data_IF_607847857178
#
_entry.id   IF_607847857178
#
_cell.length_a   1.000
_cell.length_b   1.000
_cell.length_c   1.000
_cell.angle_alpha   90.00
_cell.angle_beta   90.00
_cell.angle_gamma   90.00
#
_symmetry.space_group_name_H-M   'P 1'
#
loop_
_entity.id
_entity.type
_entity.pdbx_description
1 polymer ?
#
# COMPACT_ATOMS: atom_id res chain seq x y z
N UNK A 1 15.00 -28.17 -25.40
CA UNK A 1 14.17 -28.91 -24.26
C UNK A 1 14.35 -28.18 -23.28
N UNK A 2 13.39 -27.02 -22.76
CA UNK A 2 14.11 -26.46 -21.41
C UNK A 2 13.54 -27.32 -20.43
N UNK A 3 14.48 -27.47 -19.48
CA UNK A 3 14.29 -28.49 -18.47
C UNK A 3 13.38 -28.09 -17.51
N UNK A 4 12.80 -29.20 -16.40
CA UNK A 4 11.31 -28.23 -15.70
C UNK A 4 12.04 -27.58 -14.71
N UNK A 5 13.45 -27.08 -14.58
CA UNK A 5 14.11 -26.15 -13.60
C UNK A 5 14.11 -24.94 -14.36
N UNK A 6 14.26 -24.68 -15.51
CA UNK A 6 13.76 -23.38 -16.40
C UNK A 6 12.26 -22.59 -16.68
N UNK A 7 11.37 -23.27 -15.97
CA UNK A 7 10.44 -22.57 -16.10
C UNK A 7 9.90 -21.80 -14.98
N UNK A 8 9.79 -20.51 -14.91
CA UNK A 8 9.49 -19.45 -14.05
C UNK A 8 8.26 -19.20 -13.50
N UNK A 9 8.08 -19.94 -11.81
CA UNK A 9 7.08 -19.81 -11.56
C UNK A 9 6.06 -18.71 -11.73
N UNK A 10 5.01 -18.58 -12.24
CA UNK A 10 3.80 -17.42 -12.33
C UNK A 10 3.29 -17.53 -10.98
N UNK A 11 3.05 -15.93 -11.40
CA UNK A 11 2.44 -15.29 -9.77
C UNK A 11 1.02 -14.53 -10.26
N UNK A 12 -0.31 -14.90 -9.44
CA UNK A 12 -1.46 -14.76 -10.18
C UNK A 12 -2.06 -14.26 -8.96
N UNK A 13 -2.67 -13.43 -9.26
CA UNK A 13 -3.83 -12.35 -7.91
C UNK A 13 -5.59 -13.17 -8.15
N UNK A 14 -5.47 -13.80 -6.52
CA UNK A 14 -7.01 -14.56 -6.87
C UNK A 14 -7.74 -13.87 -5.88
N UNK A 15 -7.43 -12.37 -4.80
CA UNK A 15 -8.54 -12.02 -3.95
C UNK A 15 -7.89 -10.96 -3.98
N UNK A 16 -8.82 -9.96 -3.52
CA UNK A 16 -8.95 -8.30 -3.39
C UNK A 16 -9.67 -8.23 -2.40
N UNK A 17 -8.81 -7.04 -1.49
CA UNK A 17 -9.73 -6.32 -0.40
C UNK A 17 -8.81 -5.05 -0.47
N UNK A 18 -10.04 -3.93 0.06
CA UNK A 18 -9.65 -3.02 0.14
C UNK A 18 -10.66 -2.03 1.38
N UNK A 19 -10.10 -1.02 1.86
CA UNK A 19 -10.92 -0.07 2.45
C UNK A 19 -10.21 1.54 2.63
N UNK A 20 -11.19 2.45 2.49
CA UNK A 20 -10.53 3.42 1.66
C UNK A 20 -11.79 5.20 2.29
N UNK A 21 -11.19 5.93 2.18
CA UNK A 21 -12.15 7.17 2.32
C UNK A 21 -12.85 7.05 1.53
N UNK A 22 -13.44 6.10 0.32
CA UNK A 22 -14.42 5.98 -0.52
C UNK A 22 -14.87 5.10 -0.70
N UNK A 23 -15.12 4.05 0.59
CA UNK A 23 -15.60 2.77 0.66
C UNK A 23 -15.07 1.80 1.51
N UNK A 24 -15.60 0.99 2.08
CA UNK A 24 -15.15 -0.23 2.93
C UNK A 24 -14.86 -1.14 2.24
N UNK A 25 -15.00 -1.59 0.91
CA UNK A 25 -14.79 -2.72 0.49
C UNK A 25 -14.59 -2.12 -1.40
N UNK A 26 -14.22 -3.73 -1.99
CA UNK A 26 -13.92 -3.29 -3.23
C UNK A 26 -14.90 -2.57 -3.99
N UNK A 27 -16.16 -3.18 -4.12
CA UNK A 27 -16.69 -2.95 -4.59
C UNK A 27 -17.54 -1.49 -4.81
N UNK A 28 -17.56 -0.62 -3.44
CA UNK A 28 -18.39 0.79 -2.82
C UNK A 28 -16.67 1.09 -3.47
N UNK A 29 -15.42 0.93 -3.36
CA UNK A 29 -14.32 1.61 -3.72
C UNK A 29 -14.28 2.13 -4.97
N UNK A 30 -14.89 0.55 -5.92
CA UNK A 30 -15.23 1.01 -7.50
C UNK A 30 -15.89 1.91 -7.62
N UNK A 31 -17.43 1.75 -7.63
CA UNK A 31 -18.39 2.28 -8.10
C UNK A 31 -18.24 4.06 -6.90
N UNK A 32 -17.33 4.25 -6.54
CA UNK A 32 -17.30 5.93 -5.50
C UNK A 32 -16.17 6.38 -6.97
N UNK A 33 -15.06 5.46 -7.62
CA UNK A 33 -13.88 5.99 -8.78
C UNK A 33 -15.21 6.38 -9.83
N UNK A 34 -15.98 5.34 -10.24
CA UNK A 34 -16.88 5.95 -11.52
C UNK A 34 -17.50 6.90 -11.38
N UNK A 35 -18.06 7.33 -10.31
CA UNK A 35 -18.47 7.80 -9.89
C UNK A 35 -17.93 9.36 -9.50
N UNK A 36 -16.85 9.48 -9.59
CA UNK A 36 -15.75 10.44 -9.53
C UNK A 36 -15.73 11.32 -8.03
N UNK A 37 -16.15 10.72 -6.69
CA UNK A 37 -16.16 10.57 -5.31
C UNK A 37 -15.17 10.92 -4.85
N UNK A 38 -14.99 11.69 -4.11
CA UNK A 38 -14.07 12.57 -3.13
C UNK A 38 -13.85 11.86 -1.93
N UNK A 39 -13.25 11.18 -1.27
CA UNK A 39 -13.58 11.17 0.30
C UNK A 39 -13.10 11.69 0.86
N UNK A 40 -12.40 12.90 0.71
CA UNK A 40 -11.50 14.19 1.17
C UNK A 40 -12.38 14.69 1.88
N UNK A 41 -12.25 15.42 3.06
CA UNK A 41 -12.99 16.42 4.26
C UNK A 41 -12.30 17.26 5.14
N UNK A 42 -12.73 18.19 6.00
CA UNK A 42 -12.05 18.67 6.90
C UNK A 42 -12.15 17.57 8.53
N UNK A 43 -10.86 17.12 8.68
CA UNK A 43 -10.49 16.54 9.63
C UNK A 43 -11.00 16.94 10.70
N UNK A 44 -11.34 15.97 11.55
CA UNK A 44 -12.16 15.88 12.76
C UNK A 44 -11.44 15.17 14.32
N UNK A 45 -10.03 14.41 13.49
CA UNK A 45 -9.19 13.30 14.19
C UNK A 45 -8.80 14.35 14.97
N UNK A 46 -8.08 14.94 14.66
CA UNK A 46 -6.79 16.11 15.14
C UNK A 46 -7.31 16.99 15.33
N UNK A 47 -6.45 18.03 16.48
CA UNK A 47 -7.42 19.71 16.54
C UNK A 47 -6.11 20.20 15.18
N UNK A 48 -6.74 20.81 14.52
CA UNK A 48 -6.16 21.80 13.82
C UNK A 48 -6.12 22.88 13.61
N UNK A 49 -6.77 23.94 15.12
CA UNK A 49 -6.88 25.08 15.24
C UNK A 49 -6.02 26.28 14.96
N UNK A 50 -4.51 26.00 14.67
CA UNK A 50 -3.62 26.45 14.34
C UNK A 50 -2.46 26.30 13.20
N UNK A 51 -3.29 24.89 12.45
CA UNK A 51 -2.42 24.58 10.97
C UNK A 51 -3.08 25.49 9.93
N UNK A 52 -2.20 25.70 8.86
CA UNK A 52 -3.06 25.84 7.41
C UNK A 52 -3.40 24.68 7.06
N UNK A 53 -3.18 23.47 7.03
CA UNK A 53 -4.15 22.34 6.22
C UNK A 53 -5.02 22.00 7.57
N UNK A 54 -6.24 21.57 6.77
CA UNK A 54 -6.90 20.55 7.94
C UNK A 54 -7.85 19.47 7.04
N UNK A 55 -7.55 19.27 6.07
CA UNK A 55 -8.17 18.14 5.00
C UNK A 55 -7.66 16.87 5.27
N UNK A 56 -8.11 15.82 5.40
CA UNK A 56 -7.87 14.67 5.63
C UNK A 56 -8.77 13.74 4.44
N UNK A 57 -8.45 12.64 3.83
CA UNK A 57 -9.24 11.41 3.25
C UNK A 57 -9.37 10.40 4.25
N UNK A 58 -10.62 10.48 5.18
CA UNK A 58 -10.26 9.34 6.87
C UNK A 58 -11.57 8.17 6.21
N UNK A 59 -11.08 7.16 6.91
CA UNK A 59 -11.98 6.12 6.55
C UNK A 59 -13.60 6.35 7.12
N UNK A 60 -14.79 6.38 6.87
CA UNK A 60 -15.81 6.17 7.33
C UNK A 60 -15.95 4.59 8.17
N UNK A 61 -16.97 4.63 9.59
CA UNK A 61 -17.69 3.72 9.76
C UNK A 61 -17.00 3.00 10.37
N UNK A 62 -15.35 2.44 9.93
CA UNK A 62 -14.69 1.57 10.97
C UNK A 62 -14.36 2.13 12.45
N UNK A 63 -15.35 1.86 13.64
CA UNK A 63 -14.75 2.34 14.96
C UNK A 63 -13.74 1.77 15.31
N UNK A 64 -12.91 2.21 16.50
CA UNK A 64 -11.57 1.58 17.02
C UNK A 64 -12.49 1.16 18.32
N UNK A 65 -13.02 -0.44 18.00
CA UNK A 65 -13.80 -0.82 18.90
C UNK A 65 -12.83 -2.09 19.70
N UNK A 66 -12.29 -2.16 19.12
CA UNK A 66 -10.86 -3.11 19.78
C UNK A 66 -9.36 -2.20 19.98
N UNK A 67 -9.19 -2.56 21.40
CA UNK A 67 -8.31 -1.92 21.86
C UNK A 67 -7.03 -2.64 21.77
N UNK A 68 -7.09 -4.13 21.68
CA UNK A 68 -5.83 -4.80 21.21
C UNK A 68 -5.23 -4.25 19.89
N UNK A 69 -5.74 -3.99 19.09
CA UNK A 69 -5.26 -2.88 17.80
C UNK A 69 -5.15 -1.34 17.44
N UNK A 70 -3.98 -1.04 16.44
CA UNK A 70 -3.89 0.01 15.81
C UNK A 70 -5.13 0.42 15.00
N UNK A 71 -4.77 1.90 14.50
CA UNK A 71 -5.91 1.70 13.53
C UNK A 71 -5.42 1.32 12.07
N UNK A 72 -4.18 1.45 12.11
CA UNK A 72 -3.83 0.29 10.52
C UNK A 72 -4.11 -0.55 10.47
N UNK A 73 -3.47 -1.59 11.52
CA UNK A 73 -3.62 -3.06 12.08
C UNK A 73 -5.18 -3.39 11.99
N UNK A 74 -6.35 -2.98 12.08
CA UNK A 74 -7.68 -2.35 11.80
C UNK A 74 -8.34 -2.47 10.61
N UNK A 75 -7.82 -1.51 9.90
CA UNK A 75 -7.87 -1.45 8.59
C UNK A 75 -7.35 -2.37 7.75
N UNK A 76 -6.07 -2.76 8.18
CA UNK A 76 -5.34 -4.11 7.00
C UNK A 76 -6.14 -5.55 7.84
N UNK A 77 -6.69 -5.55 9.11
CA UNK A 77 -7.36 -7.09 8.76
C UNK A 77 -8.87 -6.92 8.11
N UNK A 78 -9.38 -6.03 8.23
CA UNK A 78 -10.87 -5.46 7.72
C UNK A 78 -10.52 -6.04 5.95
N UNK A 79 -9.95 -5.29 5.46
CA UNK A 79 -9.13 -5.75 4.10
C UNK A 79 -8.84 -7.02 3.37
N UNK A 80 -8.17 -7.42 4.27
CA UNK A 80 -7.29 -9.08 4.60
C UNK A 80 -8.84 -9.86 4.77
N UNK A 81 -9.90 -9.62 5.62
CA UNK A 81 -10.70 -10.54 5.30
C UNK A 81 -12.01 -10.58 4.22
N UNK A 82 -11.79 -9.15 3.65
CA UNK A 82 -12.11 -9.17 2.11
C UNK A 82 -11.77 -10.09 1.14
N UNK A 83 -10.57 -10.11 0.97
CA UNK A 83 -9.36 -10.54 0.22
C UNK A 83 -9.59 -12.06 0.40
N UNK A 84 -9.64 -12.64 1.66
CA UNK A 84 -9.62 -14.04 1.95
C UNK A 84 -11.34 -14.57 1.16
N UNK A 85 -11.74 -13.82 1.37
CA UNK A 85 -13.39 -14.09 1.53
C UNK A 85 -13.57 -14.25 -0.13
N UNK A 86 -12.87 -13.36 -1.06
CA UNK A 86 -12.75 -12.83 -2.19
C UNK A 86 -12.10 -14.01 -2.93
N UNK A 87 -10.87 -14.71 -2.42
CA UNK A 87 -10.35 -15.72 -3.08
C UNK A 87 -10.94 -17.10 -2.88
N UNK A 88 -11.86 -17.41 -1.92
CA UNK A 88 -12.49 -18.28 -1.46
C UNK A 88 -11.60 -19.00 -0.82
N UNK A 89 -10.99 -18.48 0.43
CA UNK A 89 -10.30 -19.35 1.62
C UNK A 89 -10.96 -18.51 2.86
N UNK A 90 -10.57 -18.90 3.85
CA UNK A 90 -11.43 -18.88 5.17
C UNK A 90 -9.55 -18.41 6.10
N UNK A 91 -8.77 -19.50 6.39
CA UNK A 91 -7.49 -19.43 6.84
C UNK A 91 -6.14 -20.56 5.90
N UNK A 92 -5.08 -20.06 6.67
CA UNK A 92 -4.22 -21.08 6.10
C UNK A 92 -3.72 -22.30 6.77
N UNK A 93 -4.35 -22.34 7.64
CA UNK A 93 -4.08 -24.10 8.70
C UNK A 93 -2.52 -24.01 9.11
N UNK A 94 -1.76 -23.02 9.54
CA UNK A 94 -0.36 -23.09 9.68
C UNK A 94 0.35 -23.47 9.12
N UNK A 95 0.42 -23.35 7.53
CA UNK A 95 1.13 -23.80 6.35
C UNK A 95 2.21 -23.01 6.23
N UNK A 96 3.44 -24.05 6.44
CA UNK A 96 4.61 -22.85 6.26
C UNK A 96 4.86 -22.78 4.92
N UNK A 97 4.18 -23.12 3.79
CA UNK A 97 3.95 -22.55 2.39
C UNK A 97 2.60 -21.34 2.43
N UNK A 98 2.41 -20.88 3.40
CA UNK A 98 1.27 -19.77 3.94
C UNK A 98 2.49 -18.42 4.37
N UNK A 99 2.45 -16.78 3.60
CA UNK A 99 3.42 -16.33 4.59
C UNK A 99 2.54 -14.74 4.32
N UNK A 100 2.51 -14.16 4.43
CA UNK A 100 2.38 -12.58 5.02
C UNK A 100 3.07 -11.67 4.88
N UNK A 101 3.34 -10.47 3.62
CA UNK A 101 4.28 -8.99 3.45
C UNK A 101 2.87 -7.97 3.65
N UNK A 102 3.47 -7.21 4.67
CA UNK A 102 2.40 -5.90 4.38
C UNK A 102 3.59 -4.34 4.61
N UNK A 103 3.15 -4.00 3.97
CA UNK A 103 4.02 -2.38 3.89
C UNK A 103 3.19 -1.52 4.45
N UNK A 104 3.60 -0.54 5.65
CA UNK A 104 3.12 0.73 6.22
C UNK A 104 4.40 1.25 6.34
N UNK A 105 3.93 2.80 6.26
CA UNK A 105 4.73 4.02 6.59
C UNK A 105 5.09 4.41 7.74
N UNK A 106 3.92 4.36 9.00
CA UNK A 106 4.28 4.35 9.90
C UNK A 106 3.92 3.93 11.15
N UNK A 107 3.14 2.13 10.80
CA UNK A 107 2.68 1.75 11.84
C UNK A 107 1.74 1.88 12.62
N UNK A 108 1.41 1.68 13.87
CA UNK A 108 0.59 1.92 15.23
C UNK A 108 0.70 3.44 15.68
N UNK A 109 0.80 4.21 14.68
CA UNK A 109 0.82 5.63 14.59
C UNK A 109 -0.16 6.20 15.96
N UNK A 110 -1.47 5.83 15.84
CA UNK A 110 -2.51 5.67 16.97
C UNK A 110 -2.57 5.47 18.24
N UNK A 111 -1.64 4.48 18.28
CA UNK A 111 -0.93 3.64 19.67
C UNK A 111 0.06 4.92 20.24
N UNK A 112 0.92 5.00 19.02
CA UNK A 112 1.92 5.90 19.90
C UNK A 112 1.86 7.04 20.12
N UNK A 113 0.47 8.03 19.69
CA UNK A 113 -0.15 9.13 20.34
C UNK A 113 -1.38 8.77 21.71
N UNK A 114 -1.62 7.85 22.03
CA UNK A 114 -1.93 7.19 23.19
C UNK A 114 -1.43 6.89 24.29
N UNK A 115 -0.02 6.32 23.71
CA UNK A 115 1.06 6.13 24.74
C UNK A 115 1.73 7.29 25.28
N UNK A 116 1.78 8.90 24.00
CA UNK A 116 2.38 9.35 25.38
C UNK A 116 1.33 10.48 25.32
N UNK A 117 0.13 10.29 25.50
CA UNK A 117 -0.74 11.61 25.89
C UNK A 117 -1.58 10.92 26.67
N UNK A 118 -2.21 9.47 26.89
CA UNK A 118 -3.05 8.33 27.65
C UNK A 118 -2.69 7.67 28.69
N UNK A 119 -1.57 7.87 29.63
CA UNK A 119 -0.81 7.98 30.50
C UNK A 119 0.43 6.50 30.41
N UNK A 120 0.50 6.19 29.12
CA UNK A 120 1.96 4.88 29.09
C UNK A 120 1.55 3.62 29.27
N UNK A 121 0.49 3.49 28.63
CA UNK A 121 0.16 1.91 28.55
C UNK A 121 0.48 0.95 27.71
N UNK A 122 0.97 -0.21 28.74
CA UNK A 122 2.38 -1.09 27.81
C UNK A 122 1.68 -1.90 26.74
N UNK A 123 0.66 -2.14 26.42
CA UNK A 123 -0.41 -2.26 25.20
C UNK A 123 -0.10 -1.87 23.87
N UNK A 124 -0.24 -0.38 24.33
CA UNK A 124 -0.12 0.27 23.12
C UNK A 124 1.61 0.47 22.79
N UNK A 125 2.75 -0.05 23.55
CA UNK A 125 3.84 -0.05 22.93
C UNK A 125 3.97 -1.00 22.28
N UNK A 126 3.26 -2.55 22.36
CA UNK A 126 2.76 -3.61 21.46
C UNK A 126 2.74 -3.51 19.77
N UNK A 127 1.90 -2.45 20.08
CA UNK A 127 1.27 -1.68 19.11
C UNK A 127 1.71 -1.28 17.96
N UNK A 128 2.74 -0.57 18.38
CA UNK A 128 3.56 0.80 17.57
C UNK A 128 4.57 0.14 16.61
N UNK A 129 4.84 -0.99 16.81
CA UNK A 129 6.06 -1.49 15.74
C UNK A 129 5.14 -1.70 14.17
N UNK A 130 5.67 -1.15 13.37
CA UNK A 130 5.23 -1.46 11.81
C UNK A 130 5.10 -3.18 11.58
N UNK A 131 5.95 -4.17 12.55
CA UNK A 131 6.14 -6.00 12.47
C UNK A 131 4.65 -5.78 13.36
N UNK A 132 4.02 -5.36 13.76
CA UNK A 132 2.87 -6.09 14.75
C UNK A 132 1.33 -6.04 13.41
N UNK A 133 1.49 -5.46 12.46
CA UNK A 133 0.30 -5.33 11.53
C UNK A 133 0.75 -6.74 10.86
N UNK A 134 1.57 -7.04 10.12
CA UNK A 134 1.67 -8.54 9.53
C UNK A 134 1.72 -9.62 10.82
N UNK A 135 2.25 -9.58 11.74
CA UNK A 135 1.95 -10.72 12.85
C UNK A 135 0.32 -10.54 13.33
N UNK A 136 -0.46 -9.51 13.39
CA UNK A 136 -1.83 -9.79 13.93
C UNK A 136 -2.41 -10.51 12.64
N UNK A 137 -1.93 -9.84 11.16
CA UNK A 137 -2.63 -10.46 9.80
C UNK A 137 -2.61 -12.22 9.89
N UNK A 138 -0.99 -12.16 9.91
CA UNK A 138 -0.63 -14.10 10.01
C UNK A 138 -1.32 -14.80 11.02
N UNK A 139 -1.97 -14.18 12.45
CA UNK A 139 -2.45 -14.97 13.61
C UNK A 139 -4.06 -15.32 13.26
N UNK A 140 -4.20 -14.29 12.63
CA UNK A 140 -5.91 -14.23 12.58
C UNK A 140 -6.38 -15.14 10.83
N UNK A 141 -5.18 -15.32 9.85
CA UNK A 141 -5.29 -16.12 9.14
C UNK A 141 -4.69 -17.58 8.82
N UNK A 142 -3.73 -17.97 10.47
CA UNK A 142 -3.25 -18.77 10.63
C UNK A 142 -1.98 -19.30 9.37
N UNK A 143 -1.21 -18.00 9.45
CA UNK A 143 0.23 -17.98 8.29
C UNK A 143 1.11 -18.71 8.62
N UNK A 144 1.53 -19.78 8.51
CA UNK A 144 3.11 -20.51 9.08
C UNK A 144 4.19 -20.44 8.69
N UNK A 145 4.35 -19.90 6.96
CA UNK A 145 5.49 -19.23 6.85
C UNK A 145 6.72 -17.70 6.73
N UNK A 146 6.31 -17.50 5.94
CA UNK A 146 7.66 -15.79 6.18
C UNK A 146 6.32 -14.63 6.34
N UNK A 147 6.33 -14.30 8.03
CA UNK A 147 5.63 -13.22 8.30
C UNK A 147 6.70 -11.99 8.19
N UNK A 148 6.47 -10.96 7.63
CA UNK A 148 7.56 -9.65 7.87
C UNK A 148 6.30 -8.33 7.31
N UNK A 149 6.87 -7.38 7.50
CA UNK A 149 6.66 -6.19 6.93
C UNK A 149 8.20 -5.18 6.42
N UNK A 150 7.32 -4.67 4.99
CA UNK A 150 8.32 -4.14 4.41
C UNK A 150 7.75 -2.71 4.84
N UNK A 151 9.01 -1.51 5.56
CA UNK A 151 9.13 0.05 5.84
C UNK A 151 10.06 0.89 4.67
N UNK A 152 9.49 0.99 3.51
CA UNK A 152 9.76 1.68 2.61
C UNK A 152 9.14 2.91 2.06
N UNK A 153 8.64 3.92 3.44
CA UNK A 153 7.74 4.86 3.30
C UNK A 153 6.58 4.45 1.88
N UNK A 154 5.86 5.65 1.36
CA UNK A 154 4.93 5.54 0.35
C UNK A 154 5.06 4.16 -0.44
N UNK A 155 6.25 3.87 -1.14
CA UNK A 155 6.55 2.23 -1.69
C UNK A 155 5.87 1.11 -0.76
N UNK A 156 5.91 1.59 0.58
CA UNK A 156 6.02 0.11 0.92
C UNK A 156 5.27 -1.28 0.50
N UNK A 157 3.65 -0.72 0.26
CA UNK A 157 2.64 -1.92 -0.08
C UNK A 157 3.20 -2.12 -1.49
N UNK A 158 3.39 -1.64 -2.64
CA UNK A 158 4.20 -1.96 -4.09
C UNK A 158 5.21 -2.90 -3.41
N UNK A 159 6.36 -2.64 -2.52
CA UNK A 159 7.00 -3.56 -2.67
C UNK A 159 6.78 -4.61 -1.61
N UNK A 160 5.82 -4.12 -0.75
CA UNK A 160 5.32 -6.00 -0.45
C UNK A 160 4.42 -7.10 -1.68
N UNK A 161 4.07 -6.41 -2.40
CA UNK A 161 3.89 -7.17 -3.49
C UNK A 161 4.38 -7.74 -4.43
N UNK A 162 5.24 -6.77 -4.87
CA UNK A 162 6.77 -7.31 -5.32
C UNK A 162 7.38 -8.64 -4.57
N UNK A 163 7.87 -8.57 -3.23
CA UNK A 163 8.45 -9.20 -2.89
C UNK A 163 7.12 -10.30 -2.56
N UNK A 164 6.17 -10.25 -1.87
CA UNK A 164 5.28 -11.74 -2.64
C UNK A 164 5.60 -12.78 -4.12
N UNK A 165 5.82 -11.87 -4.95
CA UNK A 165 5.93 -12.34 -5.88
C UNK A 165 7.25 -13.32 -6.27
N UNK A 166 8.52 -12.56 -5.24
CA UNK A 166 9.88 -13.14 -5.46
C UNK A 166 10.09 -14.57 -4.14
N UNK A 167 9.14 -14.42 -3.39
CA UNK A 167 9.03 -15.61 -2.76
C UNK A 167 8.27 -16.96 -3.36
N UNK A 168 7.48 -16.16 -4.24
CA UNK A 168 6.74 -17.48 -4.88
C UNK A 168 7.44 -18.19 -5.55
N UNK A 169 8.20 -17.19 -6.77
CA UNK A 169 9.24 -17.19 -7.78
C UNK A 169 10.65 -18.76 -7.38
N UNK A 170 10.88 -18.03 -6.24
CA UNK A 170 12.00 -18.76 -5.24
C UNK A 170 11.48 -20.02 -4.85
N UNK A 171 9.70 -20.35 -5.26
CA UNK A 171 10.05 -21.58 -4.44
C UNK A 171 9.54 -21.82 -2.77
N UNK A 172 9.25 -20.56 -2.44
CA UNK A 172 9.24 -20.56 -1.08
C UNK A 172 8.13 -19.99 -0.31
N UNK A 173 6.88 -19.75 -0.84
CA UNK A 173 5.56 -19.89 -0.74
C UNK A 173 4.56 -20.11 -1.89
N UNK A 174 3.37 -21.04 -1.90
CA UNK A 174 2.34 -21.10 -2.76
C UNK A 174 1.34 -20.05 -2.12
N UNK A 175 1.34 -19.27 -1.29
CA UNK A 175 -0.09 -18.49 -1.16
C UNK A 175 0.81 -17.50 -0.19
N UNK A 176 0.62 -16.02 -1.06
CA UNK A 176 0.91 -14.94 0.00
C UNK A 176 0.00 -14.00 0.46
N UNK A 177 -0.59 -13.20 1.64
CA UNK A 177 -1.14 -12.20 1.48
C UNK A 177 -0.25 -11.15 1.29
N UNK A 178 -0.10 -9.84 0.95
CA UNK A 178 0.92 -8.58 0.41
C UNK A 178 -0.30 -7.55 0.29
N UNK A 179 0.10 -6.60 0.89
CA UNK A 179 -0.37 -5.03 0.69
C UNK A 179 0.17 -3.93 1.27
N UNK A 180 -0.41 -3.05 1.41
CA UNK A 180 -0.45 -2.02 2.62
C UNK A 180 -1.46 -1.59 3.41
N UNK A 181 -1.20 -0.66 4.17
CA UNK A 181 -1.72 -0.12 5.28
C UNK A 181 -1.34 1.43 5.97
N UNK A 182 -2.08 2.53 6.21
CA UNK A 182 -1.45 3.49 7.22
C UNK A 182 -2.75 3.65 7.50
N UNK A 183 -2.91 3.64 9.01
CA UNK A 183 -3.84 5.38 9.51
C UNK A 183 -3.69 6.70 9.79
N UNK A 184 -4.71 7.34 9.58
CA UNK A 184 -4.36 8.86 9.47
C UNK A 184 -4.11 9.08 11.53
N UNK A 185 -3.20 9.77 11.39
CA UNK A 185 -2.29 10.22 12.78
C UNK A 185 -1.60 11.39 12.96
N UNK A 186 -1.56 11.67 13.98
CA UNK A 186 -0.65 13.10 14.25
C UNK A 186 0.79 13.32 14.11
N UNK A 187 1.39 12.13 13.82
CA UNK A 187 2.52 11.84 13.63
C UNK A 187 2.86 11.99 12.38
N UNK A 188 2.30 11.68 11.23
CA UNK A 188 2.72 12.08 10.18
C UNK A 188 2.43 13.06 9.58
N UNK A 189 1.00 13.17 9.77
CA UNK A 189 0.29 15.12 9.97
C UNK A 189 0.98 15.87 10.26
N UNK A 190 1.86 16.05 11.58
CA UNK A 190 2.72 17.61 11.85
C UNK A 190 4.29 17.11 11.10
N UNK A 191 4.49 15.73 10.69
CA UNK A 191 5.75 15.28 9.55
C UNK A 191 5.49 16.31 8.50
N UNK A 192 4.84 16.08 7.58
CA UNK A 192 4.24 16.63 6.43
C UNK A 192 3.86 18.18 6.34
N UNK A 193 3.36 18.81 7.60
CA UNK A 193 2.67 19.90 8.03
C UNK A 193 4.18 20.86 8.29
N UNK A 194 5.44 20.40 8.82
CA UNK A 194 6.27 20.83 8.87
C UNK A 194 7.14 20.91 8.23
N UNK A 195 6.77 20.51 6.86
CA UNK A 195 7.29 20.09 5.54
C UNK A 195 7.06 21.36 4.45
N UNK A 196 5.74 22.04 4.89
CA UNK A 196 5.16 22.53 3.94
C UNK A 196 4.31 21.38 2.70
N UNK A 197 4.45 20.83 2.96
CA UNK A 197 3.91 19.33 1.94
C UNK A 197 2.37 19.81 1.77
N UNK A 198 2.17 19.62 2.67
CA UNK A 198 0.26 19.89 2.86
C UNK A 198 -0.43 20.68 2.12
N UNK A 199 -1.58 20.73 1.32
CA UNK A 199 -2.45 21.45 0.29
C UNK A 199 -2.83 22.09 1.43
N UNK A 200 -3.38 23.74 1.40
CA UNK A 200 -4.12 24.30 1.96
C UNK A 200 -5.73 23.83 2.19
N UNK A 201 -5.89 23.62 1.08
CA UNK A 201 -6.94 23.15 0.29
C UNK A 201 -7.05 21.66 -0.15
N UNK A 202 -8.44 21.14 -0.53
CA UNK A 202 -8.68 19.83 -1.00
C UNK A 202 -7.16 19.53 -2.40
N UNK A 203 -6.43 18.45 -2.06
CA UNK A 203 -5.30 18.30 -3.32
C UNK A 203 -6.21 17.88 -4.56
N UNK A 204 -5.70 18.44 -5.37
CA UNK A 204 -6.23 18.25 -7.07
C UNK A 204 -5.42 17.72 -8.07
N UNK A 205 -5.03 16.36 -7.73
CA UNK A 205 -3.85 15.73 -8.57
C UNK A 205 -3.49 16.32 -9.96
N UNK A 206 -2.45 16.50 -10.49
CA UNK A 206 -2.87 16.88 -11.66
C UNK A 206 -3.30 17.90 -12.60
N UNK A 207 -4.40 18.70 -11.69
CA UNK A 207 -4.52 20.10 -11.84
C UNK A 207 -3.78 21.31 -11.15
N UNK A 208 -4.51 21.56 -9.91
CA UNK A 208 -4.06 22.92 -9.26
C UNK A 208 -3.64 22.35 -7.91
N UNK A 209 -2.85 21.31 -7.62
CA UNK A 209 -2.51 21.18 -6.58
C UNK A 209 -1.23 21.42 -5.81
N UNK A 210 -1.20 22.76 -4.75
CA UNK A 210 -0.01 22.84 -3.80
C UNK A 210 0.85 22.03 -3.08
N UNK A 211 0.62 20.87 -2.98
CA UNK A 211 0.61 20.03 -1.96
C UNK A 211 0.23 18.79 -1.53
N UNK A 212 0.17 18.18 -0.90
CA UNK A 212 -0.40 16.70 -0.76
C UNK A 212 -1.67 16.58 0.33
N UNK A 213 -3.26 15.67 0.35
CA UNK A 213 -3.69 15.50 1.21
C UNK A 213 -3.64 14.15 1.83
N UNK A 214 -3.15 13.89 3.49
CA UNK A 214 -3.39 12.77 3.63
C UNK A 214 -4.16 11.91 4.34
N UNK A 215 -4.26 10.75 4.02
CA UNK A 215 -5.09 9.54 4.02
C UNK A 215 -4.79 8.73 4.79
N UNK A 216 -5.93 7.49 5.16
CA UNK A 216 -5.96 6.39 5.24
C UNK A 216 -6.42 5.51 5.01
N UNK A 217 -6.40 4.25 5.10
CA UNK A 217 -6.75 3.08 4.23
C UNK A 217 -5.72 2.41 3.81
N UNK A 218 -6.47 0.76 3.56
CA UNK A 218 -5.60 -0.51 3.35
C UNK A 218 -6.23 -1.06 2.36
N UNK A 219 -5.39 -1.99 1.55
CA UNK A 219 -5.02 -2.93 0.24
C UNK A 219 -4.32 -3.99 0.32
N UNK A 220 -5.35 -5.62 0.30
CA UNK A 220 -4.67 -6.49 0.68
C UNK A 220 -4.92 -7.31 -0.83
N UNK A 221 -3.68 -8.19 -1.44
CA UNK A 221 -4.30 -9.09 -2.21
C UNK A 221 -3.53 -10.44 -1.60
N UNK A 222 -4.23 -11.51 -2.72
CA UNK A 222 -3.90 -12.47 -2.08
C UNK A 222 -3.94 -12.92 -3.48
N UNK A 223 -1.85 -13.34 -3.09
CA UNK A 223 -1.12 -13.43 -4.18
C UNK A 223 -0.49 -14.92 -4.25
N UNK A 224 -0.44 -15.94 -5.77
CA UNK A 224 -0.48 -17.50 -5.69
C UNK A 224 -0.17 -17.76 -6.68
N UNK A 225 0.62 -18.93 -6.58
CA UNK A 225 1.71 -19.93 -7.71
C UNK A 225 0.39 -19.87 -8.40
N UNK A 226 0.63 -20.05 -9.84
CA UNK A 226 -0.60 -20.43 -10.79
C UNK A 226 -0.67 -21.66 -10.63
N UNK A 227 0.07 -22.54 -10.58
CA UNK A 227 -0.17 -24.20 -10.03
C UNK A 227 -0.97 -24.65 -8.89
N UNK A 228 -1.15 -23.86 -7.30
CA UNK A 228 -1.59 -23.69 -6.61
C UNK A 228 -3.17 -22.80 -6.84
N UNK A 229 -3.19 -22.06 -7.71
CA UNK A 229 -4.62 -20.99 -8.25
C UNK A 229 -5.16 -22.40 -8.64
N UNK A 230 -4.76 -22.95 -9.92
CA UNK A 230 -5.50 -23.51 -10.25
C UNK A 230 -5.84 -24.90 -10.24
N UNK A 231 -5.11 -25.63 -8.99
CA UNK A 231 -5.34 -27.00 -8.57
C UNK A 231 -6.72 -26.89 -7.39
N UNK A 232 -6.67 -25.34 -6.87
CA UNK A 232 -7.90 -25.02 -6.17
C UNK A 232 -9.10 -24.30 -6.64
N UNK A 233 -8.78 -24.31 -8.43
CA UNK A 233 -9.94 -23.69 -8.70
C UNK A 233 -10.48 -22.35 -8.66
N UNK A 234 -9.26 -21.74 -8.16
CA UNK A 234 -10.03 -20.30 -8.05
C UNK A 234 -9.79 -19.29 -9.26
N UNK A 235 -10.42 -18.13 -8.83
CA UNK A 235 -10.47 -17.20 -9.78
C UNK A 235 -9.04 -16.08 -9.98
N UNK A 236 -8.30 -15.85 -11.23
CA UNK A 236 -7.49 -15.30 -11.27
C UNK A 236 -7.97 -14.29 -11.70
N UNK A 237 -7.49 -12.97 -11.48
CA UNK A 237 -7.71 -11.80 -12.09
C UNK A 237 -6.45 -11.53 -12.55
N UNK A 238 -5.45 -11.07 -12.70
CA UNK A 238 -4.32 -11.11 -13.37
C UNK A 238 -2.94 -11.73 -12.88
N UNK A 239 -2.00 -11.60 -13.31
CA UNK A 239 -0.82 -12.28 -13.10
C UNK A 239 0.37 -11.14 -12.91
N UNK A 240 1.30 -11.24 -12.05
CA UNK A 240 2.44 -10.42 -11.97
C UNK A 240 3.29 -10.75 -12.72
N UNK A 241 3.64 -9.85 -13.50
CA UNK A 241 4.46 -10.37 -14.74
C UNK A 241 5.94 -9.93 -14.43
N UNK A 242 6.22 -8.72 -13.77
CA UNK A 242 7.35 -8.30 -13.17
C UNK A 242 7.23 -6.74 -12.31
N UNK A 243 8.36 -6.68 -11.64
CA UNK A 243 8.38 -5.50 -10.62
C UNK A 243 9.59 -4.76 -10.69
N UNK A 244 9.95 -3.79 -10.51
CA UNK A 244 11.13 -2.77 -10.39
C UNK A 244 10.92 -1.71 -9.11
N UNK A 245 12.21 -1.71 -8.58
CA UNK A 245 12.68 -0.87 -7.60
C UNK A 245 13.70 0.24 -7.71
N UNK A 246 13.69 1.54 -7.35
CA UNK A 246 14.48 2.31 -7.66
C UNK A 246 15.03 3.40 -6.42
N UNK A 247 15.70 4.25 -6.50
CA UNK A 247 15.77 5.55 -5.67
C UNK A 247 16.49 6.18 -6.47
N UNK A 248 16.09 7.70 -6.52
CA UNK A 248 16.69 8.77 -7.01
C UNK A 248 17.97 9.37 -6.64
N UNK A 249 18.38 9.27 -5.17
CA UNK A 249 19.64 9.25 -5.02
C UNK A 249 19.85 10.90 -5.19
N UNK A 250 18.59 11.77 -5.53
CA UNK A 250 18.56 13.38 -5.78
C UNK A 250 18.70 14.21 -4.59
N UNK A 251 17.69 14.21 -3.38
CA UNK A 251 16.92 15.10 -2.70
C UNK A 251 16.68 14.50 -1.60
N UNK A 252 16.26 14.98 -0.40
CA UNK A 252 15.53 14.39 0.81
C UNK A 252 14.54 14.45 0.68
N UNK A 253 13.80 15.21 0.12
CA UNK A 253 12.14 15.17 0.02
C UNK A 253 11.87 15.59 -1.31
N UNK A 254 12.26 16.07 -2.54
CA UNK A 254 12.07 16.30 -3.75
C UNK A 254 12.24 14.85 -4.83
N UNK A 255 11.77 14.59 -5.35
CA UNK A 255 11.76 13.56 -6.89
C UNK A 255 12.55 14.67 -7.67
N UNK A 256 13.93 13.66 -8.19
CA UNK A 256 14.65 13.78 -9.62
C UNK A 256 13.72 14.63 -10.95
N UNK A 257 14.01 15.63 -11.04
CA UNK A 257 13.06 16.39 -11.81
C UNK A 257 13.41 15.73 -13.01
N UNK A 258 13.69 14.77 -14.10
CA UNK A 258 14.18 14.20 -15.43
C UNK A 258 12.86 13.26 -14.87
N UNK A 259 12.56 12.61 -13.96
CA UNK A 259 12.20 11.48 -13.51
C UNK A 259 13.23 10.34 -14.03
N UNK A 260 14.28 10.36 -13.85
CA UNK A 260 15.09 8.96 -14.08
C UNK A 260 14.87 8.00 -13.16
N UNK A 261 14.89 8.29 -11.66
CA UNK A 261 14.11 6.72 -11.06
C UNK A 261 12.67 6.44 -11.37
N UNK A 262 12.07 6.89 -11.46
CA UNK A 262 10.84 6.31 -11.99
C UNK A 262 10.82 5.87 -13.28
N UNK A 263 11.82 6.24 -14.00
CA UNK A 263 11.94 5.19 -15.59
C UNK A 263 12.46 4.49 -15.37
N UNK A 264 13.30 3.93 -14.54
CA UNK A 264 14.39 3.31 -13.99
C UNK A 264 13.69 2.21 -13.23
N UNK A 265 12.67 2.19 -12.01
CA UNK A 265 11.88 1.53 -11.50
C UNK A 265 10.75 0.83 -12.98
N UNK A 266 10.39 1.70 -13.71
CA UNK A 266 9.39 1.00 -15.03
C UNK A 266 10.04 0.19 -15.53
N UNK A 267 11.19 0.71 -16.66
CA UNK A 267 12.16 -0.42 -17.10
C UNK A 267 12.33 -1.65 -17.06
N UNK A 268 12.71 -1.75 -15.17
CA UNK A 268 13.45 -2.41 -14.20
C UNK A 268 12.16 -3.69 -14.09
N UNK A 269 10.66 -2.77 -14.43
CA UNK A 269 9.79 -4.08 -13.95
C UNK A 269 9.43 -4.58 -15.78
N UNK A 270 9.38 -3.96 -16.75
CA UNK A 270 9.51 -4.41 -17.98
C UNK A 270 10.31 -5.23 -18.55
N UNK A 271 11.94 -4.72 -17.91
CA UNK A 271 13.00 -6.18 -18.76
C UNK A 271 12.35 -7.36 -17.54
N UNK A 272 12.08 -7.56 -16.08
CA UNK A 272 11.87 -8.70 -15.45
C UNK A 272 10.56 -9.41 -15.65
N UNK A 273 9.72 -8.62 -16.39
CA UNK A 273 8.19 -9.05 -17.64
C UNK A 273 8.58 -9.79 -18.73
N UNK A 274 10.07 -9.66 -19.11
CA UNK A 274 10.39 -10.06 -20.54
C UNK A 274 9.77 -9.44 -21.64
N UNK A 275 9.16 -8.40 -21.45
CA UNK A 275 8.61 -7.41 -22.72
C UNK A 275 9.26 -6.24 -22.97
N UNK A 276 8.95 -5.59 -24.02
CA UNK A 276 9.39 -4.89 -24.29
C UNK A 276 8.63 -3.13 -24.52
N UNK A 277 9.79 -1.90 -24.04
CA UNK A 277 8.28 -0.71 -23.87
C UNK A 277 7.22 -0.55 -25.54
N UNK A 278 7.27 -0.85 -25.93
CA UNK A 278 6.28 -0.56 -27.05
C UNK A 278 4.95 -1.68 -26.70
N UNK A 279 5.38 -3.05 -25.78
CA UNK A 279 4.26 -3.99 -25.61
C UNK A 279 3.21 -2.97 -24.49
N UNK A 280 3.63 -2.09 -23.70
CA UNK A 280 2.63 -1.49 -22.35
C UNK A 280 1.80 -0.04 -23.31
N UNK A 281 0.38 -0.79 -22.69
CA UNK A 281 -0.59 -0.40 -22.88
C UNK A 281 -1.40 0.63 -21.68
N UNK A 282 -0.75 0.33 -20.40
CA UNK A 282 -0.78 1.58 -19.22
C UNK A 282 0.37 1.63 -18.56
N UNK A 283 -0.24 2.78 -17.65
CA UNK A 283 0.93 3.64 -16.84
C UNK A 283 0.66 4.46 -15.48
N UNK A 284 1.23 3.52 -14.55
CA UNK A 284 0.47 4.37 -13.11
C UNK A 284 1.41 5.81 -13.61
N UNK A 285 0.50 7.23 -13.36
CA UNK A 285 1.30 7.96 -13.24
C UNK A 285 1.10 8.68 -12.07
N UNK A 286 2.40 8.79 -10.72
CA UNK A 286 2.73 9.24 -9.53
C UNK A 286 2.86 10.97 -10.33
N UNK A 287 2.51 11.77 -9.26
CA UNK A 287 2.99 13.32 -9.35
C UNK A 287 2.82 13.45 -7.87
N UNK A 288 3.91 13.81 -7.08
CA UNK A 288 4.06 14.52 -5.81
C UNK A 288 4.27 15.73 -6.30
N UNK A 289 3.70 16.72 -6.03
CA UNK A 289 3.78 18.25 -6.40
C UNK A 289 4.09 19.35 -5.10
N UNK A 290 5.28 19.40 -5.06
CA UNK A 290 5.93 20.37 -3.89
C UNK A 290 6.15 21.69 -4.32
N UNK A 291 6.00 22.90 -3.61
CA UNK A 291 6.18 24.12 -3.54
C UNK A 291 7.40 24.26 -4.79
N UNK A 292 8.22 23.88 -4.24
CA UNK A 292 9.79 24.04 -5.43
C UNK A 292 9.61 23.61 -6.94
N UNK A 293 8.59 23.17 -7.17
CA UNK A 293 8.25 22.55 -8.56
C UNK A 293 7.14 23.33 -9.53
N UNK A 294 6.93 24.26 -8.63
CA UNK A 294 6.37 26.36 -9.38
C UNK A 294 7.35 26.70 -9.69
N UNK A 295 8.44 26.66 -9.48
CA UNK A 295 9.35 28.17 -9.27
C UNK A 295 10.11 27.72 -10.69
N UNK A 296 9.99 26.71 -11.40
CA UNK A 296 10.94 26.26 -12.36
C UNK A 296 9.95 25.24 -13.43
N UNK A 297 9.47 26.37 -13.90
CA UNK A 297 8.33 25.86 -15.29
C UNK A 297 8.93 24.55 -15.88
N UNK A 298 9.22 23.53 -15.65
CA UNK A 298 10.04 22.35 -16.55
C UNK A 298 9.15 21.80 -16.64
N UNK A 299 8.73 22.07 -18.36
CA UNK A 299 7.55 20.32 -18.62
C UNK A 299 9.27 19.18 -18.91
N UNK A 300 7.91 18.36 -18.39
CA UNK A 300 8.09 16.85 -19.04
C UNK A 300 8.39 16.66 -19.86
N UNK A 301 9.88 16.19 -20.47
CA UNK A 301 9.71 15.66 -21.92
C UNK A 301 9.12 14.67 -22.34
N UNK A 302 8.18 15.08 -23.44
CA UNK A 302 7.44 14.33 -23.76
C UNK A 302 8.26 13.20 -24.61
N UNK A 303 8.49 12.59 -24.25
CA UNK A 303 9.18 11.10 -24.78
C UNK A 303 8.29 10.44 -24.99
N UNK A 304 8.42 10.42 -26.30
CA UNK A 304 7.02 9.07 -26.61
C UNK A 304 7.72 7.67 -26.71
N UNK A 305 6.92 7.21 -25.83
CA UNK A 305 7.47 5.49 -25.15
C UNK A 305 5.82 4.85 -25.84
#
# INVERSE_FOLDING_TARGET
SKTMADRQIRCVITGLGVISAIGGNVEECWDSILASRSGIAHTNTLDTADCYADYAAEVKGLEESDPTLDRAAALCLRATGEALSDAGLSDFGNSERASVIMGSCVGGGRSLERYYRGGKHREDILKMPISAIANQVAGVCHAGGIVTNVANACAAGTISIAYAADLIRAGKADVVLAGGTDGFSSVPYAGFLSLHALDENSCSPFYDSQGITLGEGAGVLVVESYEHAVARGAHIYCEILGSGISSDAHHITAPRPDGEGQMSAIRGAIAEAGLTEAGHRLRKRARHRNRQERRGGIPFPAHDF
#
